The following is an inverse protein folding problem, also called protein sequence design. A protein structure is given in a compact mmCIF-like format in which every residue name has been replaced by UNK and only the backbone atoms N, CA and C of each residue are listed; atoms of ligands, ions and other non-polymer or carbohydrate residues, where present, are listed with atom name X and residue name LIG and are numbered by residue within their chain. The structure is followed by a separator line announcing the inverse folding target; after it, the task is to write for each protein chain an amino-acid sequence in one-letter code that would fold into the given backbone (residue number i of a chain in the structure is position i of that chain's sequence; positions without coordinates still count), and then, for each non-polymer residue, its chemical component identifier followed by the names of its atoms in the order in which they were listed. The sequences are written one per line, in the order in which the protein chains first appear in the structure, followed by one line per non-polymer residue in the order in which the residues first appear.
data_IF_797378190683
#
_entry.id   IF_797378190683
#
_cell.length_a   1.000
_cell.length_b   1.000
_cell.length_c   1.000
_cell.angle_alpha   90.00
_cell.angle_beta   90.00
_cell.angle_gamma   90.00
#
_symmetry.space_group_name_H-M   'P 1'
#
loop_
_entity.id
_entity.type
_entity.pdbx_description
1 polymer ?
#
# COMPACT_ATOMS: atom_id res chain seq x y z
N UNK A 1 7.73 -14.62 12.11
CA UNK A 1 6.29 -13.82 13.25
C UNK A 1 5.74 -13.29 12.16
N UNK A 2 4.92 -14.18 11.24
CA UNK A 2 3.85 -13.59 10.60
C UNK A 2 2.35 -12.23 10.94
N UNK A 3 2.36 -12.61 12.04
CA UNK A 3 1.39 -12.17 12.78
C UNK A 3 1.77 -10.73 13.35
N UNK A 4 2.88 -10.15 13.09
CA UNK A 4 3.29 -9.07 13.52
C UNK A 4 3.37 -8.28 12.69
N UNK A 5 4.25 -9.05 11.51
CA UNK A 5 4.25 -8.30 10.08
C UNK A 5 2.74 -7.62 9.67
N UNK A 6 1.97 -8.59 9.37
CA UNK A 6 0.48 -8.38 9.00
C UNK A 6 -0.09 -7.19 9.68
N UNK A 7 -0.03 -6.85 11.34
CA UNK A 7 -0.65 -5.99 12.11
C UNK A 7 0.34 -4.86 11.83
N UNK A 8 1.87 -5.04 11.67
CA UNK A 8 2.35 -3.43 11.51
C UNK A 8 1.62 -3.08 9.25
N UNK A 9 1.58 -3.95 8.64
CA UNK A 9 1.11 -3.36 7.48
C UNK A 9 -0.21 -2.98 7.26
N UNK A 10 -1.12 -3.38 8.33
CA UNK A 10 -2.37 -2.87 8.36
C UNK A 10 -2.06 -1.75 9.05
N UNK A 11 -1.73 -1.96 10.19
CA UNK A 11 -1.56 -0.04 10.80
C UNK A 11 -0.80 0.72 9.88
N UNK A 12 0.43 0.52 9.12
CA UNK A 12 0.59 1.49 7.73
C UNK A 12 -0.27 1.81 6.92
N UNK A 13 -0.87 0.84 6.31
CA UNK A 13 -1.99 1.22 5.50
C UNK A 13 -3.35 2.17 6.56
N UNK A 14 -3.78 1.82 7.29
CA UNK A 14 -4.92 2.71 8.01
C UNK A 14 -4.18 4.05 8.34
N UNK A 15 -2.88 4.12 9.01
CA UNK A 15 -2.38 5.41 8.97
C UNK A 15 -2.33 6.38 8.12
N UNK A 16 -2.05 5.57 6.47
CA UNK A 16 -2.00 6.51 5.54
C UNK A 16 -3.19 6.95 4.76
N UNK A 17 -4.53 5.91 5.08
CA UNK A 17 -5.77 5.72 4.69
C UNK A 17 -6.41 7.31 5.28
N UNK A 18 -6.19 7.32 6.35
CA UNK A 18 -6.60 8.68 7.72
C UNK A 18 -6.46 9.66 7.10
N UNK A 19 -8.03 10.47 6.89
CA UNK A 19 -7.24 12.00 6.77
C UNK A 19 -6.93 12.90 8.04
N UNK A 20 -6.89 12.49 8.96
CA UNK A 20 -6.89 13.78 10.26
C UNK A 20 -7.66 12.69 11.57
N UNK A 21 -7.58 13.46 12.76
CA UNK A 21 -8.43 12.91 14.16
C UNK A 21 -9.89 12.49 13.51
N UNK A 22 -10.29 11.17 14.10
CA UNK A 22 -11.62 11.04 13.55
C UNK A 22 -11.98 10.13 12.53
N UNK A 23 -11.09 9.87 11.68
CA UNK A 23 -11.26 9.20 10.57
C UNK A 23 -10.48 7.73 10.20
N UNK A 24 -10.79 7.20 11.51
CA UNK A 24 -9.84 6.24 11.97
C UNK A 24 -10.96 5.10 11.43
N UNK A 25 -12.15 4.95 11.51
CA UNK A 25 -13.05 4.35 11.32
C UNK A 25 -13.30 3.81 10.01
N UNK A 26 -13.72 5.19 8.92
CA UNK A 26 -13.80 5.49 7.82
C UNK A 26 -12.38 4.89 7.08
N UNK A 27 -11.13 5.22 7.36
CA UNK A 27 -10.25 4.46 6.75
C UNK A 27 -9.99 2.93 7.05
N UNK A 28 -10.40 2.62 7.81
CA UNK A 28 -10.54 0.84 7.92
C UNK A 28 -11.52 0.59 7.49
N UNK A 29 -12.77 1.29 7.11
CA UNK A 29 -13.75 0.88 6.03
C UNK A 29 -13.89 0.67 4.52
N UNK A 30 -12.67 1.78 4.35
CA UNK A 30 -12.39 1.90 2.74
C UNK A 30 -10.98 0.81 2.68
N UNK A 31 -9.85 0.99 3.89
CA UNK A 31 -9.41 -0.54 3.28
C UNK A 31 -9.74 -1.70 3.33
N UNK A 32 -10.88 -2.52 4.07
CA UNK A 32 -11.59 -3.25 4.28
C UNK A 32 -12.51 -3.59 2.71
N UNK A 33 -13.20 -2.43 2.60
CA UNK A 33 -13.88 -2.52 1.32
C UNK A 33 -12.60 -2.46 0.09
N UNK A 34 -11.44 -1.29 -0.28
CA UNK A 34 -11.06 -1.86 -1.19
C UNK A 34 -10.04 -3.62 -1.59
N UNK A 35 -10.04 -3.78 -0.39
CA UNK A 35 -8.49 -5.25 -0.59
C UNK A 35 -10.02 -6.39 0.12
N UNK A 36 -10.68 -6.42 -0.27
CA UNK A 36 -11.85 -7.59 0.40
C UNK A 36 -11.82 -8.38 1.73
N UNK A 37 -11.11 -7.45 2.70
CA UNK A 37 -11.25 -7.65 4.31
C UNK A 37 -12.37 -7.28 5.15
N UNK A 38 -12.94 -8.00 5.99
CA UNK A 38 -13.85 -7.23 7.09
C UNK A 38 -12.89 -6.44 7.83
N UNK A 39 -13.67 -5.18 8.35
CA UNK A 39 -13.63 -4.04 8.97
C UNK A 39 -13.07 -4.55 10.42
N UNK A 40 -13.55 -5.64 11.03
CA UNK A 40 -12.66 -6.34 12.21
C UNK A 40 -11.63 -7.01 12.20
N UNK A 41 -11.44 -7.50 10.74
CA UNK A 41 -10.10 -8.19 10.63
C UNK A 41 -9.20 -7.03 10.74
N UNK A 42 -9.52 -6.10 10.09
CA UNK A 42 -8.61 -4.85 9.94
C UNK A 42 -8.47 -4.41 11.63
N UNK A 43 -9.05 -4.08 12.68
CA UNK A 43 -9.10 -3.37 13.10
C UNK A 43 -8.22 -4.57 14.21
N UNK A 44 -8.69 -5.51 14.39
CA UNK A 44 -7.80 -6.90 15.17
C UNK A 44 -6.32 -6.98 14.71
N UNK A 45 -6.21 -6.82 13.81
CA UNK A 45 -4.73 -6.77 13.02
C UNK A 45 -3.78 -5.78 13.67
N UNK A 46 -4.69 -4.50 13.21
CA UNK A 46 -4.03 -3.33 13.66
C UNK A 46 -3.97 -2.79 15.20
N UNK A 47 -4.96 -3.56 16.07
CA UNK A 47 -4.38 -3.50 17.66
C UNK A 47 -3.75 -4.66 17.67
N UNK A 48 -3.02 -5.23 17.36
CA UNK A 48 -1.66 -6.17 17.56
C UNK A 48 -2.05 -7.31 18.38
N UNK A 49 -3.53 -7.46 18.64
CA UNK A 49 -3.79 -8.71 19.31
C UNK A 49 -3.65 -10.04 18.68
N UNK A 50 -2.98 -10.50 17.30
CA UNK A 50 -3.56 -11.83 17.21
C UNK A 50 -1.48 -12.16 17.24
N UNK A 51 -2.00 -13.56 18.02
CA UNK A 51 -0.80 -14.50 18.31
C UNK A 51 -0.49 -15.27 17.44
N UNK A 52 -1.47 -15.80 16.54
CA UNK A 52 -1.84 -16.32 15.32
C UNK A 52 -2.22 -15.68 14.09
N UNK A 53 -1.57 -15.86 12.91
CA UNK A 53 -2.83 -15.25 11.46
C UNK A 53 -2.17 -16.88 10.65
N UNK A 54 -3.33 -17.02 9.63
CA UNK A 54 -3.65 -18.15 9.16
C UNK A 54 -3.08 -17.18 7.99
N UNK A 55 -1.77 -18.87 7.18
CA UNK A 55 -1.16 -18.04 6.04
C UNK A 55 -2.03 -17.73 5.29
N UNK A 56 -3.33 -17.89 4.58
CA UNK A 56 -3.97 -17.46 3.66
C UNK A 56 -4.11 -15.58 3.70
N UNK A 57 -4.57 -15.74 4.96
CA UNK A 57 -4.96 -14.28 5.78
C UNK A 57 -3.50 -13.70 5.31
N UNK A 58 -2.43 -14.17 5.66
CA UNK A 58 -1.20 -13.36 5.63
C UNK A 58 -1.11 -12.98 4.05
N UNK A 59 -1.09 -13.89 3.15
CA UNK A 59 -0.76 -13.75 2.21
C UNK A 59 -1.71 -12.81 1.25
N UNK A 60 -2.83 -12.84 1.47
CA UNK A 60 -4.07 -11.59 1.24
C UNK A 60 -3.68 -10.03 1.44
N UNK A 61 -3.46 -9.85 3.08
CA UNK A 61 -2.69 -8.86 3.81
C UNK A 61 -1.43 -8.22 3.40
N UNK A 62 -0.39 -9.09 2.68
CA UNK A 62 0.85 -8.70 2.30
C UNK A 62 0.67 -8.34 0.81
N UNK A 63 -0.72 -9.00 -0.22
CA UNK A 63 -0.89 -8.52 -1.40
C UNK A 63 -1.75 -7.31 -1.31
N UNK A 64 -2.61 -6.95 -0.08
CA UNK A 64 -2.99 -5.57 -0.43
C UNK A 64 -1.76 -4.34 0.05
N UNK A 65 -0.89 -5.02 1.12
CA UNK A 65 0.06 -3.90 0.88
C UNK A 65 0.72 -3.51 0.15
N UNK A 66 1.03 -4.61 -0.22
CA UNK A 66 1.79 -4.43 -2.31
C UNK A 66 1.32 -3.48 -2.69
N UNK A 67 0.08 -3.73 -3.32
CA UNK A 67 -1.26 -3.34 -4.24
C UNK A 67 -1.13 -1.71 -3.79
N UNK A 68 -0.91 -1.25 -2.28
CA UNK A 68 -0.86 0.18 -1.41
C UNK A 68 0.19 1.07 -2.13
N UNK A 69 1.57 0.40 -2.53
CA UNK A 69 2.65 0.75 -3.03
C UNK A 69 2.39 1.05 -4.37
N UNK A 70 1.99 0.04 -5.45
CA UNK A 70 1.94 -0.05 -6.11
C UNK A 70 0.67 2.16 -6.73
N UNK A 71 -0.21 1.68 -6.12
CA UNK A 71 -1.14 2.81 -6.45
C UNK A 71 -0.18 4.00 -5.93
N UNK A 72 0.72 4.61 -4.93
CA UNK A 72 1.50 5.67 -4.23
C UNK A 72 2.57 5.73 -5.45
N UNK A 73 2.68 4.48 -6.09
CA UNK A 73 3.94 4.81 -7.62
C UNK A 73 3.31 5.44 -8.61
N UNK A 74 2.19 4.89 -8.64
CA UNK A 74 1.07 5.21 -9.92
C UNK A 74 0.65 7.25 -9.27
N UNK A 75 0.50 7.37 -8.26
CA UNK A 75 0.57 9.41 -7.99
C UNK A 75 1.45 9.92 -8.28
N UNK A 76 3.20 9.28 -7.85
CA UNK A 76 4.09 9.66 -8.70
C UNK A 76 4.65 9.75 -9.56
N UNK A 77 3.84 8.86 -10.80
CA UNK A 77 4.17 9.09 -11.98
C UNK A 77 3.14 9.97 -12.67
N UNK A 78 1.96 9.69 -12.08
CA UNK A 78 1.00 11.33 -12.05
C UNK A 78 1.79 12.70 -12.07
N UNK A 79 1.76 13.04 -11.24
CA UNK A 79 2.88 14.37 -10.60
C UNK A 79 3.69 14.40 -10.96
N UNK A 80 4.78 13.42 -11.69
CA UNK A 80 5.88 13.71 -12.59
C UNK A 80 5.24 14.32 -14.25
N UNK A 81 4.33 13.51 -14.34
CA UNK A 81 3.79 13.64 -15.67
C UNK A 81 3.44 15.44 -15.99
N UNK A 82 2.76 16.03 -14.64
CA UNK A 82 2.59 17.14 -14.40
C UNK A 82 3.19 18.23 -14.62
N UNK A 83 4.01 17.61 -14.46
CA UNK A 83 5.45 18.58 -13.80
C UNK A 83 6.39 18.57 -15.49
N UNK A 84 6.74 17.34 -16.09
CA UNK A 84 7.03 17.18 -17.42
C UNK A 84 5.51 18.04 -18.49
N UNK A 85 4.25 18.28 -18.21
CA UNK A 85 3.70 18.99 -18.58
C UNK A 85 3.98 20.69 -18.30
N UNK A 86 4.19 20.47 -17.27
CA UNK A 86 4.52 22.41 -16.69
C UNK A 86 5.18 23.07 -17.22
N UNK A 87 6.90 22.31 -17.10
CA UNK A 87 8.44 22.58 -17.17
C UNK A 87 9.07 22.49 -18.01
N UNK A 88 8.26 21.41 -18.93
CA UNK A 88 8.91 20.57 -20.18
C UNK A 88 9.94 19.51 -19.72
N UNK A 89 10.64 18.86 -20.47
CA UNK A 89 11.52 17.69 -20.38
C UNK A 89 12.84 18.27 -20.04
N UNK A 90 13.27 18.11 -18.90
CA UNK A 90 14.33 18.33 -18.37
C UNK A 90 15.29 16.90 -18.13
N UNK A 91 16.26 16.61 -17.95
CA UNK A 91 17.05 15.65 -17.42
C UNK A 91 16.86 15.49 -16.34
N UNK A 92 16.51 16.32 -14.88
CA UNK A 92 15.98 15.89 -13.54
C UNK A 92 14.49 15.40 -14.07
N UNK A 93 13.91 15.54 -14.46
CA UNK A 93 12.46 15.09 -14.73
C UNK A 93 12.81 13.63 -15.39
N UNK A 94 13.37 13.37 -16.23
CA UNK A 94 13.35 12.23 -16.76
C UNK A 94 14.20 11.06 -15.94
N UNK A 95 15.65 11.57 -15.12
CA UNK A 95 15.74 10.93 -14.06
C UNK A 95 15.02 9.95 -13.18
N UNK A 96 14.45 11.14 -12.94
CA UNK A 96 13.10 10.50 -11.46
C UNK A 96 12.16 9.74 -12.21
N UNK A 97 11.49 10.01 -13.33
CA UNK A 97 10.39 9.17 -14.21
C UNK A 97 11.45 7.90 -14.41
N UNK A 98 12.48 8.05 -14.79
CA UNK A 98 12.95 6.14 -15.06
C UNK A 98 13.35 5.45 -13.68
N UNK A 99 13.74 6.52 -12.11
CA UNK A 99 13.71 5.76 -11.30
C UNK A 99 12.43 5.43 -10.68
N UNK A 100 11.27 5.70 -10.87
CA UNK A 100 10.00 5.63 -10.43
C UNK A 100 9.27 4.55 -11.42
N UNK A 101 9.56 4.38 -12.33
CA UNK A 101 9.38 3.40 -13.39
C UNK A 101 10.48 1.86 -12.98
N UNK A 102 11.36 2.17 -12.34
CA UNK A 102 12.26 0.92 -11.85
C UNK A 102 11.70 0.34 -10.66
N UNK A 103 11.09 1.67 -9.54
CA UNK A 103 10.31 1.32 -8.62
C UNK A 103 9.27 0.53 -8.98
N UNK A 104 8.44 1.08 -10.04
CA UNK A 104 7.03 0.32 -9.82
C UNK A 104 7.29 -1.26 -10.25
N UNK A 105 8.32 -1.88 -11.39
CA UNK A 105 8.95 -3.09 -11.88
C UNK A 105 8.94 -3.44 -10.71
N UNK A 106 10.32 -3.61 -9.62
CA UNK A 106 10.21 -3.92 -8.24
C UNK A 106 8.65 -4.39 -7.50
N UNK A 107 8.48 -3.35 -7.10
CA UNK A 107 6.99 -3.35 -6.47
C UNK A 107 6.11 -4.69 -7.51
N UNK A 108 5.82 -4.35 -8.41
CA UNK A 108 4.96 -5.72 -8.86
C UNK A 108 5.67 -6.90 -9.08
N UNK A 109 6.61 -6.79 -9.67
CA UNK A 109 7.59 -8.56 -8.72
C UNK A 109 7.53 -8.87 -7.36
N UNK A 110 7.79 -8.21 -6.62
CA UNK A 110 7.62 -8.44 -5.46
C UNK A 110 6.23 -8.90 -5.10
N UNK A 111 5.26 -8.46 -5.97
CA UNK A 111 3.67 -8.89 -5.11
C UNK A 111 3.33 -10.06 -5.97
N UNK A 112 3.88 -10.27 -7.22
CA UNK A 112 3.67 -11.57 -8.50
C UNK A 112 4.52 -12.49 -7.83
N UNK A 113 5.23 -12.39 -6.39
CA UNK A 113 6.09 -13.64 -5.91
C UNK A 113 5.36 -13.87 -4.31
N UNK A 114 4.45 -12.90 -4.55
CA UNK A 114 3.33 -13.39 -3.16
C UNK A 114 1.68 -14.09 -3.57
N UNK A 115 1.88 -13.90 -4.66
CA UNK A 115 0.20 -14.51 -5.05
C UNK A 115 0.66 -15.99 -5.81
N UNK A 116 1.95 -16.29 -6.90
CA UNK A 116 2.61 -17.60 -6.40
C UNK A 116 2.79 -18.59 -5.19
#
# INVERSE_FOLDING_TARGET
MPAATASNYVKVMVEREARGEGDLSGAMARIARRYGLTVWQVERLRKGRNKTIEAGLFSRIRAAYLAEVERQISKLQHELAIERATLGETDAVERAEAAVRELAAKAADAKARTLS
#
